data_IF_737153226439
#
_entry.id   IF_737153226439
#
_cell.length_a   1.000
_cell.length_b   1.000
_cell.length_c   1.000
_cell.angle_alpha   90.00
_cell.angle_beta   90.00
_cell.angle_gamma   90.00
#
_symmetry.space_group_name_H-M   'P 1'
#
loop_
_entity.id
_entity.type
_entity.pdbx_description
1 polymer ?
#
# COMPACT_ATOMS: atom_id res chain seq x y z
N UNK A 1 4.07 15.23 -4.86
CA UNK A 1 3.49 13.88 -5.02
C UNK A 1 2.56 13.42 -5.82
N UNK A 2 2.73 12.79 -6.70
CA UNK A 2 2.01 11.73 -7.31
C UNK A 2 0.95 11.82 -7.57
N UNK A 3 0.24 10.98 -8.29
CA UNK A 3 -1.43 10.85 -8.37
C UNK A 3 -1.42 9.50 -7.16
N UNK A 4 -0.47 8.64 -7.01
CA UNK A 4 -0.52 7.12 -6.28
C UNK A 4 -0.58 7.52 -4.36
N UNK A 5 0.18 9.17 -4.35
CA UNK A 5 0.48 9.65 -3.13
C UNK A 5 -0.68 10.77 -2.29
N UNK A 6 -2.00 10.94 -3.32
CA UNK A 6 -2.85 11.77 -3.29
C UNK A 6 -3.44 11.83 -1.72
N UNK A 7 -3.36 10.59 -1.00
CA UNK A 7 -3.62 10.45 0.95
C UNK A 7 -2.96 11.32 1.37
N UNK A 8 -1.66 11.97 1.26
CA UNK A 8 -1.45 12.64 2.11
C UNK A 8 -1.39 14.24 2.07
N UNK A 9 -2.13 14.50 0.48
CA UNK A 9 -2.78 16.21 0.69
C UNK A 9 -3.82 16.45 1.28
N UNK A 10 -3.97 17.12 1.97
CA UNK A 10 -5.67 17.66 2.72
C UNK A 10 -6.16 18.46 1.97
N UNK A 11 -7.51 18.37 2.20
CA UNK A 11 -8.40 19.19 1.19
C UNK A 11 -8.73 19.00 -0.02
N UNK A 12 -9.03 17.42 0.39
CA UNK A 12 -8.57 16.92 -1.24
C UNK A 12 -10.11 15.28 -1.12
N UNK A 13 -10.27 15.23 -2.26
CA UNK A 13 -11.09 13.81 -2.07
C UNK A 13 -10.51 12.51 -1.48
N UNK A 14 -9.29 12.73 -2.13
CA UNK A 14 -7.87 11.25 -1.87
C UNK A 14 -7.67 11.46 -0.34
N UNK A 15 -7.91 12.63 0.70
CA UNK A 15 -7.34 12.48 2.05
C UNK A 15 -8.54 11.69 3.18
N UNK A 16 -7.41 11.05 3.76
CA UNK A 16 -7.34 10.31 4.84
C UNK A 16 -8.40 10.59 5.84
N UNK A 17 -9.63 10.63 6.09
CA UNK A 17 -9.91 11.36 7.59
C UNK A 17 -9.35 10.28 8.94
N UNK A 18 -8.86 9.32 8.65
CA UNK A 18 -8.83 8.11 9.75
C UNK A 18 -7.64 7.84 9.52
N UNK A 19 -6.56 7.55 10.66
CA UNK A 19 -5.20 7.11 10.60
C UNK A 19 -4.66 6.22 10.34
N UNK A 20 -5.21 5.35 10.07
CA UNK A 20 -5.08 3.88 9.76
C UNK A 20 -5.66 3.82 8.68
N UNK A 21 -6.30 4.42 7.77
CA UNK A 21 -6.33 3.82 6.60
C UNK A 21 -5.42 5.06 5.77
N UNK A 22 -4.26 6.36 6.17
CA UNK A 22 -3.59 6.78 5.60
C UNK A 22 -2.25 5.41 6.10
N UNK A 23 -2.20 5.04 6.90
CA UNK A 23 -1.14 3.98 7.23
C UNK A 23 -1.37 3.12 6.61
N UNK A 24 -2.20 2.41 5.91
CA UNK A 24 -2.24 0.96 5.58
C UNK A 24 -2.21 1.66 3.74
N UNK A 25 -2.30 2.79 3.68
CA UNK A 25 -2.28 3.38 1.78
C UNK A 25 -0.32 3.47 1.60
N UNK A 26 0.15 3.92 3.21
CA UNK A 26 1.63 3.80 3.05
C UNK A 26 2.42 2.34 3.29
N UNK A 27 2.05 1.90 3.55
CA UNK A 27 2.65 0.11 4.20
C UNK A 27 2.09 -0.13 2.71
N UNK A 28 1.13 -0.55 1.65
CA UNK A 28 0.93 -0.44 0.64
C UNK A 28 1.93 0.07 -0.67
N UNK A 29 2.39 1.00 -0.97
CA UNK A 29 3.15 2.00 -1.40
C UNK A 29 4.35 1.73 -1.16
N UNK A 30 5.00 1.51 -0.26
CA UNK A 30 6.28 1.05 0.21
C UNK A 30 6.79 -0.65 -0.30
N UNK A 31 5.51 -1.47 0.25
CA UNK A 31 5.80 -2.58 -0.14
C UNK A 31 5.88 -2.86 -2.12
N UNK A 32 4.95 -2.10 -2.47
CA UNK A 32 5.09 -1.94 -4.00
C UNK A 32 6.03 -1.57 -4.72
N UNK A 33 6.41 -0.64 -4.44
CA UNK A 33 7.95 0.65 -4.85
C UNK A 33 8.62 -0.44 -4.35
N UNK A 34 9.67 -0.41 -3.24
CA UNK A 34 10.65 -1.68 -3.13
C UNK A 34 10.71 -3.24 -3.63
N UNK A 35 9.81 -3.76 -3.71
CA UNK A 35 9.39 -5.36 -3.61
C UNK A 35 9.45 -5.69 -5.10
N UNK A 36 8.39 -4.91 -5.50
CA UNK A 36 7.26 -5.40 -6.87
C UNK A 36 8.05 -4.50 -8.26
N UNK A 37 8.75 -3.48 -7.83
CA UNK A 37 8.69 -2.01 -9.01
C UNK A 37 10.20 -2.05 -9.15
N UNK A 38 10.54 -2.96 -10.89
CA UNK A 38 11.39 -3.09 -11.46
C UNK A 38 11.68 -1.26 -11.65
N UNK A 39 12.96 -0.69 -10.97
CA UNK A 39 13.07 0.47 -11.37
C UNK A 39 14.19 0.77 -12.36
N UNK A 40 13.75 2.18 -13.06
CA UNK A 40 14.66 1.64 -14.58
C UNK A 40 15.81 2.37 -14.28
N UNK A 41 16.31 3.02 -13.38
CA UNK A 41 17.94 3.16 -13.21
C UNK A 41 19.00 1.89 -12.70
N UNK A 42 17.72 1.39 -11.88
CA UNK A 42 18.85 0.29 -11.16
C UNK A 42 18.63 -1.08 -11.66
N UNK A 43 17.85 -0.86 -12.89
CA UNK A 43 17.27 -2.47 -13.34
C UNK A 43 16.83 -3.64 -12.38
N UNK A 44 16.28 -3.38 -11.11
CA UNK A 44 16.28 -4.38 -10.19
C UNK A 44 15.37 -3.59 -8.98
N UNK A 45 14.73 -4.64 -8.44
CA UNK A 45 13.91 -3.53 -7.01
C UNK A 45 14.49 -3.18 -6.02
N UNK A 46 14.38 -2.16 -5.60
CA UNK A 46 15.21 -1.30 -4.70
C UNK A 46 15.46 -2.51 -3.20
N UNK A 47 14.91 -3.21 -3.01
CA UNK A 47 15.15 -4.36 -2.20
C UNK A 47 15.71 -5.30 -2.30
N UNK A 48 15.95 -5.76 -3.46
CA UNK A 48 17.17 -5.78 -4.15
C UNK A 48 18.54 -6.12 -4.36
N UNK A 49 18.32 -4.43 -4.35
CA UNK A 49 19.60 -3.52 -4.42
C UNK A 49 20.55 -3.91 -3.15
N UNK A 50 19.30 -3.24 -2.07
CA UNK A 50 19.87 -3.19 -0.95
C UNK A 50 20.19 -5.06 -0.10
N UNK A 51 20.06 -6.28 -0.87
CA UNK A 51 20.18 -7.26 -0.14
C UNK A 51 19.20 -7.93 0.88
N UNK A 52 18.10 -7.32 0.65
CA UNK A 52 16.74 -7.50 1.22
C UNK A 52 15.75 -8.49 1.13
N UNK A 53 15.91 -8.52 -0.55
CA UNK A 53 14.90 -9.58 -1.17
C UNK A 53 16.25 -10.28 -2.46
N UNK A 54 15.57 -11.54 -2.87
CA UNK A 54 16.78 -12.01 -4.01
C UNK A 54 15.84 -12.42 -5.30
N UNK A 55 14.75 -12.14 -5.22
CA UNK A 55 13.32 -11.95 -6.36
C UNK A 55 12.61 -10.26 -6.57
N UNK A 56 11.84 -10.28 -7.53
CA UNK A 56 10.87 -9.41 -7.65
C UNK A 56 9.90 -9.94 -7.19
N UNK A 57 8.83 -9.56 -6.10
CA UNK A 57 7.89 -10.17 -5.68
C UNK A 57 6.81 -9.62 -6.48
N UNK A 58 5.46 -10.56 -7.01
CA UNK A 58 4.61 -10.80 -7.39
C UNK A 58 3.40 -9.76 -6.73
N UNK A 59 1.84 -9.52 -7.38
CA UNK A 59 1.15 -8.90 -6.60
C UNK A 59 0.19 -9.77 -5.78
N UNK A 60 0.42 -10.87 -6.25
CA UNK A 60 -0.69 -12.51 -5.94
C UNK A 60 0.68 -12.50 -4.13
N UNK A 61 1.35 -12.51 -4.45
CA UNK A 61 2.81 -12.93 -3.22
C UNK A 61 2.14 -12.01 -2.05
N UNK A 62 2.49 -10.73 -2.60
CA UNK A 62 2.40 -9.12 -1.85
C UNK A 62 0.65 -9.67 -1.25
N UNK A 63 -0.24 -10.16 -1.65
CA UNK A 63 -1.64 -9.76 -0.83
C UNK A 63 -1.91 -11.46 0.06
N UNK A 64 -0.75 -12.42 -0.45
CA UNK A 64 -1.22 -13.19 0.46
C UNK A 64 -0.39 -13.24 2.14
N UNK A 65 -0.12 -11.97 2.19
CA UNK A 65 0.79 -11.71 3.15
C UNK A 65 -0.23 -11.21 4.60
N UNK A 66 -1.25 -11.07 3.44
CA UNK A 66 -2.49 -10.19 4.20
C UNK A 66 -3.62 -11.27 4.96
N UNK A 67 -3.87 -11.18 6.03
CA UNK A 67 -5.13 -12.54 6.83
C UNK A 67 -6.37 -12.27 5.99
N UNK A 68 -6.97 -13.05 6.05
CA UNK A 68 -8.51 -13.23 4.95
C UNK A 68 -9.51 -12.77 5.87
N UNK A 69 -9.72 -11.72 5.33
CA UNK A 69 -10.63 -10.48 6.08
C UNK A 69 -11.99 -11.65 6.68
N UNK A 70 -12.05 -11.38 8.18
CA UNK A 70 -13.25 -12.23 7.99
C UNK A 70 -14.72 -11.16 8.08
N UNK A 71 -15.30 -11.85 7.44
CA UNK A 71 -16.40 -10.33 6.74
C UNK A 71 -17.39 -10.27 8.61
N UNK A 72 -17.09 -9.09 8.51
CA UNK A 72 -17.71 -8.44 9.70
C UNK A 72 -19.53 -7.57 8.81
N UNK A 73 -20.25 -8.16 10.02
CA UNK A 73 -21.88 -7.50 9.58
C UNK A 73 -21.90 -6.23 10.01
N UNK A 74 -22.27 -5.27 8.53
CA UNK A 74 -22.40 -3.93 8.31
C UNK A 74 -23.16 -3.57 9.64
N UNK A 75 -22.66 -2.70 10.53
CA UNK A 75 -23.48 -1.59 11.53
C UNK A 75 -24.57 -0.93 11.01
N UNK A 76 -25.58 -0.69 12.21
CA UNK A 76 -26.35 0.07 11.87
C UNK A 76 -25.93 1.44 11.59
N UNK A 77 -26.68 1.93 10.60
CA UNK A 77 -26.25 3.53 10.51
C UNK A 77 -26.57 4.23 11.21
N UNK A 78 -25.28 5.24 11.78
CA UNK A 78 -26.15 6.19 13.02
C UNK A 78 -27.29 7.83 12.67
N UNK A 79 -28.34 7.14 13.10
CA UNK A 79 -29.24 8.24 12.94
C UNK A 79 -29.09 9.41 13.43
N UNK A 80 -29.26 10.83 12.87
CA UNK A 80 -28.65 12.27 12.74
C UNK A 80 -29.09 12.56 14.16
#
# INVERSE_FOLDING_TARGET
>A
MRMHMRRFTRLTNGFSKKVDNHMNAVSLHFMYYNFAKIHKTLRVTPAMEAGISDHVWSIEEIVRLVPEPVAKKRGSYKKK
#
